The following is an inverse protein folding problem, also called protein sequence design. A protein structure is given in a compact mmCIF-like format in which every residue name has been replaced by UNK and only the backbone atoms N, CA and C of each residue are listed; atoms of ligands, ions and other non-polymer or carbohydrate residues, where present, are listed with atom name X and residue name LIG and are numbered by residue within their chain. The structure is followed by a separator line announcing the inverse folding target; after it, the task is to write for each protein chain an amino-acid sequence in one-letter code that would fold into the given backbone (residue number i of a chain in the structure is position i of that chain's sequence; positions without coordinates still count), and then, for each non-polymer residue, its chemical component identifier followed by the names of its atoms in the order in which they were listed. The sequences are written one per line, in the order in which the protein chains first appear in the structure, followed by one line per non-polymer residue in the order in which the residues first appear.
data_IF_444646789223
#
_entry.id   IF_444646789223
#
_cell.length_a   1.000
_cell.length_b   1.000
_cell.length_c   1.000
_cell.angle_alpha   90.00
_cell.angle_beta   90.00
_cell.angle_gamma   90.00
#
_symmetry.space_group_name_H-M   'P 1'
#
loop_
_entity.id
_entity.type
_entity.pdbx_description
1 polymer ?
#
# COMPACT_ATOMS: atom_id res chain seq x y z
N UNK A 1 33.39 -43.84 -22.48
CA UNK A 1 33.48 -42.48 -23.17
C UNK A 1 32.17 -41.54 -22.72
N UNK A 2 32.99 -41.08 -21.41
CA UNK A 2 31.51 -39.77 -20.75
C UNK A 2 31.52 -38.19 -21.64
N UNK A 3 30.21 -38.75 -21.69
CA UNK A 3 29.66 -37.31 -22.50
C UNK A 3 30.00 -36.15 -22.26
N UNK A 4 30.52 -35.01 -22.70
CA UNK A 4 30.52 -33.68 -21.78
C UNK A 4 29.24 -33.54 -21.54
N UNK A 5 29.04 -32.70 -19.98
CA UNK A 5 27.87 -31.99 -19.57
C UNK A 5 27.89 -31.00 -20.12
N UNK A 6 26.74 -30.35 -20.69
CA UNK A 6 26.62 -29.09 -20.56
C UNK A 6 26.29 -28.06 -19.49
N UNK A 7 26.46 -26.74 -19.62
CA UNK A 7 25.70 -25.58 -18.88
C UNK A 7 24.88 -25.86 -18.80
N UNK A 8 23.83 -26.15 -19.93
CA UNK A 8 22.61 -26.75 -19.94
C UNK A 8 21.46 -27.77 -19.07
N UNK A 9 22.35 -28.63 -18.59
CA UNK A 9 22.20 -29.38 -18.01
C UNK A 9 22.22 -28.71 -16.75
N UNK A 10 23.15 -28.72 -16.18
CA UNK A 10 23.16 -28.12 -15.10
C UNK A 10 22.49 -26.71 -14.27
N UNK A 11 21.72 -26.06 -15.48
CA UNK A 11 21.09 -25.39 -15.31
C UNK A 11 19.33 -26.05 -15.02
N UNK A 12 18.89 -26.82 -16.34
CA UNK A 12 18.06 -28.20 -15.53
C UNK A 12 17.90 -28.37 -14.37
N UNK A 13 18.87 -28.88 -14.03
CA UNK A 13 19.07 -29.44 -12.48
C UNK A 13 18.89 -28.40 -11.62
N UNK A 14 19.29 -27.29 -11.77
CA UNK A 14 19.23 -26.55 -10.58
C UNK A 14 17.29 -26.04 -10.63
N UNK A 15 16.88 -25.95 -11.61
CA UNK A 15 15.69 -26.25 -11.94
C UNK A 15 14.93 -27.32 -11.52
N UNK A 16 15.41 -28.18 -11.41
CA UNK A 16 14.31 -29.28 -11.04
C UNK A 16 13.34 -30.09 -12.42
N UNK A 17 13.82 -29.72 -13.78
CA UNK A 17 13.43 -30.41 -14.94
C UNK A 17 13.74 -31.16 -15.23
N UNK A 18 14.74 -32.25 -14.12
CA UNK A 18 15.42 -33.33 -14.54
C UNK A 18 14.47 -34.38 -14.32
N UNK A 19 13.71 -35.72 -14.96
CA UNK A 19 13.25 -36.80 -14.26
C UNK A 19 13.85 -37.57 -13.15
N UNK A 20 13.37 -38.14 -12.37
CA UNK A 20 13.62 -38.50 -11.05
C UNK A 20 15.11 -39.35 -11.01
N UNK A 21 15.13 -40.49 -12.86
CA UNK A 21 15.95 -41.16 -12.59
C UNK A 21 17.24 -40.50 -13.60
N UNK A 22 17.22 -39.34 -14.10
CA UNK A 22 18.29 -38.81 -14.96
C UNK A 22 18.73 -37.68 -13.82
N UNK A 23 17.79 -37.35 -12.57
CA UNK A 23 18.37 -36.65 -11.29
C UNK A 23 19.51 -37.51 -10.50
N UNK A 24 19.21 -38.44 -10.19
CA UNK A 24 19.87 -39.43 -9.55
C UNK A 24 21.52 -39.78 -10.36
N UNK A 25 21.40 -40.29 -11.70
CA UNK A 25 23.01 -40.15 -12.73
C UNK A 25 23.11 -38.75 -12.33
N UNK A 26 23.07 -37.58 -12.64
CA UNK A 26 23.48 -36.35 -12.45
C UNK A 26 24.10 -36.30 -11.16
N UNK A 27 23.57 -36.23 -10.05
CA UNK A 27 23.94 -36.64 -8.79
C UNK A 27 24.90 -37.37 -8.49
N UNK A 28 25.22 -38.26 -9.22
CA UNK A 28 26.39 -39.03 -9.03
C UNK A 28 27.61 -38.32 -9.83
N UNK A 29 27.35 -37.97 -11.06
CA UNK A 29 28.70 -37.15 -12.15
C UNK A 29 28.57 -35.89 -11.21
N UNK A 30 28.10 -34.90 -10.66
CA UNK A 30 28.68 -33.72 -9.69
C UNK A 30 29.41 -34.18 -8.68
N UNK A 31 29.33 -35.41 -8.10
CA UNK A 31 29.55 -36.02 -6.87
C UNK A 31 30.96 -36.13 -7.12
N UNK A 32 31.62 -36.92 -8.74
CA UNK A 32 32.03 -37.79 -8.67
C UNK A 32 33.43 -36.54 -9.67
N UNK A 33 32.87 -35.48 -9.52
CA UNK A 33 33.82 -33.67 -10.01
C UNK A 33 33.87 -32.76 -9.59
N UNK A 34 35.10 -32.46 -9.32
CA UNK A 34 34.76 -30.97 -8.34
C UNK A 34 35.48 -29.58 -9.42
N UNK A 35 34.86 -29.80 -10.83
CA UNK A 35 34.88 -28.58 -11.68
C UNK A 35 32.67 -28.69 -11.74
N UNK A 36 32.38 -29.66 -11.65
CA UNK A 36 31.02 -29.44 -12.13
C UNK A 36 30.77 -28.72 -10.71
N UNK A 37 31.14 -29.42 -9.46
CA UNK A 37 30.56 -29.00 -8.39
C UNK A 37 30.74 -27.13 -7.80
N UNK A 38 31.65 -26.96 -8.79
CA UNK A 38 32.25 -25.55 -8.49
C UNK A 38 31.32 -24.58 -9.69
N UNK A 39 30.67 -25.03 -10.61
CA UNK A 39 30.41 -24.23 -11.89
C UNK A 39 28.69 -24.60 -10.95
N UNK A 40 28.15 -25.54 -10.56
CA UNK A 40 27.00 -25.50 -9.52
C UNK A 40 26.60 -24.43 -8.22
N UNK A 41 27.88 -24.28 -7.80
CA UNK A 41 28.13 -23.07 -7.17
C UNK A 41 27.67 -22.15 -7.02
N UNK A 42 28.23 -21.61 -8.19
CA UNK A 42 28.33 -20.26 -8.94
C UNK A 42 27.03 -20.09 -9.71
N UNK A 43 26.07 -21.19 -10.28
CA UNK A 43 25.15 -20.94 -11.12
C UNK A 43 23.70 -20.69 -9.63
N UNK A 44 24.26 -21.66 -8.12
CA UNK A 44 23.02 -21.15 -6.83
C UNK A 44 23.91 -20.37 -6.61
N UNK A 45 24.86 -19.46 -6.43
CA UNK A 45 25.16 -17.80 -5.92
C UNK A 45 24.20 -16.99 -6.77
N UNK A 46 24.59 -17.24 -8.15
CA UNK A 46 24.10 -16.25 -8.97
C UNK A 46 21.82 -16.02 -8.62
N UNK A 47 21.38 -17.62 -8.65
CA UNK A 47 20.11 -17.53 -8.61
C UNK A 47 19.43 -17.43 -7.31
N UNK A 48 20.20 -17.05 -5.87
CA UNK A 48 20.08 -16.35 -4.82
C UNK A 48 20.02 -14.91 -4.80
N UNK A 49 21.48 -14.39 -5.51
CA UNK A 49 21.28 -12.95 -5.87
C UNK A 49 20.20 -12.51 -6.59
N UNK A 50 19.50 -12.92 -7.68
CA UNK A 50 18.38 -12.85 -8.46
C UNK A 50 17.54 -12.87 -7.25
N UNK A 51 17.63 -14.02 -6.78
CA UNK A 51 15.91 -13.68 -5.46
C UNK A 51 16.23 -13.26 -4.28
N UNK A 52 17.57 -12.25 -4.04
CA UNK A 52 17.32 -11.07 -3.18
C UNK A 52 16.92 -9.73 -3.88
N UNK A 53 17.61 -9.46 -5.22
CA UNK A 53 17.12 -8.73 -6.29
C UNK A 53 15.30 -8.62 -6.60
N UNK A 54 14.87 -9.84 -6.93
CA UNK A 54 13.48 -10.06 -6.20
C UNK A 54 12.85 -9.86 -5.63
N UNK A 55 12.68 -8.33 -5.33
CA UNK A 55 11.82 -7.92 -3.89
C UNK A 55 10.70 -8.77 -3.91
N UNK A 56 10.73 -9.05 -2.54
CA UNK A 56 9.61 -9.45 -2.39
C UNK A 56 8.21 -8.20 -2.24
N UNK A 57 7.47 -7.83 -3.35
CA UNK A 57 6.47 -6.73 -3.50
C UNK A 57 5.90 -6.94 -2.20
N UNK A 58 6.46 -5.87 -1.09
CA UNK A 58 6.20 -5.40 0.33
C UNK A 58 5.10 -5.97 0.52
N UNK A 59 5.11 -7.29 1.70
CA UNK A 59 3.78 -7.61 2.24
C UNK A 59 4.06 -6.82 3.09
N UNK A 60 3.89 -5.59 2.97
CA UNK A 60 2.95 -4.71 4.15
C UNK A 60 2.03 -5.60 4.31
N UNK A 61 2.38 -6.55 5.26
CA UNK A 61 1.41 -7.27 6.44
C UNK A 61 0.35 -5.95 7.01
N UNK A 62 -0.85 -5.46 6.11
CA UNK A 62 -1.52 -4.88 6.58
C UNK A 62 -2.57 -5.24 8.49
N UNK A 63 -1.51 -4.48 8.71
CA UNK A 63 -1.88 -4.76 10.55
C UNK A 63 -3.52 -5.06 10.51
N UNK A 64 -4.08 -6.05 11.62
CA UNK A 64 -4.91 -5.48 11.91
C UNK A 64 -5.50 -4.64 12.69
N UNK A 65 -4.99 -3.45 12.92
CA UNK A 65 -5.10 -2.16 12.87
C UNK A 65 -5.39 -1.35 11.92
N UNK A 66 -4.71 -1.68 10.74
CA UNK A 66 -5.36 -0.68 9.61
C UNK A 66 -6.63 -0.82 9.17
N UNK A 67 -6.80 -2.48 9.35
CA UNK A 67 -8.38 -2.52 8.53
C UNK A 67 -9.27 -2.13 9.81
N UNK A 68 -9.14 -2.33 11.34
CA UNK A 68 -10.16 -1.67 11.94
C UNK A 68 -10.33 -0.08 12.27
N UNK A 69 -9.01 0.69 11.62
CA UNK A 69 -8.98 2.06 11.57
C UNK A 69 -9.95 2.04 10.38
N UNK A 70 -9.54 1.70 9.16
CA UNK A 70 -10.69 2.19 7.98
C UNK A 70 -11.69 1.69 7.50
N UNK A 71 -12.11 0.73 9.29
CA UNK A 71 -13.56 0.24 8.70
C UNK A 71 -14.79 0.92 10.00
N UNK A 72 -13.76 0.98 11.24
CA UNK A 72 -14.35 1.62 12.32
C UNK A 72 -14.04 3.52 12.85
N UNK A 73 -13.27 3.66 13.05
CA UNK A 73 -12.57 5.32 13.34
C UNK A 73 -12.90 5.77 11.78
N UNK A 74 -12.77 5.27 10.68
CA UNK A 74 -13.31 6.50 9.87
C UNK A 74 -14.63 7.29 9.86
N UNK A 75 -15.80 6.12 9.77
CA UNK A 75 -16.72 6.70 9.47
C UNK A 75 -17.47 6.85 11.17
N UNK A 76 -16.64 6.74 12.09
CA UNK A 76 -17.60 7.42 13.44
C UNK A 76 -16.99 8.70 13.36
N UNK A 77 -15.74 8.66 12.90
CA UNK A 77 -14.99 10.21 13.44
C UNK A 77 -15.48 11.17 11.94
N UNK A 78 -16.25 10.91 11.08
CA UNK A 78 -16.79 11.37 9.81
C UNK A 78 -18.02 11.68 11.03
N UNK A 79 -18.54 10.84 11.35
CA UNK A 79 -20.18 11.35 12.35
C UNK A 79 -20.28 12.07 13.74
N UNK A 80 -19.08 12.07 13.88
CA UNK A 80 -18.81 13.34 14.82
C UNK A 80 -18.30 14.90 14.66
N UNK A 81 -17.90 14.64 13.88
CA UNK A 81 -17.33 16.28 12.74
C UNK A 81 -18.63 16.54 12.12
N UNK A 82 -19.64 16.03 11.35
CA UNK A 82 -21.13 16.39 10.70
C UNK A 82 -21.85 17.10 12.25
N UNK A 83 -21.85 16.34 12.82
CA UNK A 83 -22.85 16.27 14.11
C UNK A 83 -22.36 17.27 15.16
N UNK A 84 -21.01 17.57 15.26
CA UNK A 84 -20.41 18.58 15.65
C UNK A 84 -20.09 19.88 15.21
N UNK A 85 -20.44 19.86 13.46
CA UNK A 85 -20.53 21.04 12.69
C UNK A 85 -21.70 21.73 12.71
N UNK A 86 -22.95 20.53 12.71
CA UNK A 86 -24.23 21.07 12.99
C UNK A 86 -24.86 21.60 14.16
N UNK A 87 -24.42 21.08 15.27
CA UNK A 87 -24.85 21.64 16.85
C UNK A 87 -23.83 22.85 16.87
N UNK A 88 -22.62 22.97 16.60
CA UNK A 88 -21.75 24.03 16.15
C UNK A 88 -22.08 25.60 15.83
N UNK A 89 -22.88 24.99 14.48
CA UNK A 89 -23.56 26.32 13.59
C UNK A 89 -24.59 26.36 14.07
N UNK A 90 -25.47 25.42 14.63
CA UNK A 90 -27.27 26.33 15.23
C UNK A 90 -26.53 26.76 16.96
N UNK A 91 -25.99 26.67 17.17
CA UNK A 91 -25.40 27.52 19.11
C UNK A 91 -25.00 28.47 17.90
N UNK A 92 -23.71 28.86 16.91
CA UNK A 92 -23.46 30.22 16.65
C UNK A 92 -24.62 31.06 16.01
N UNK A 93 -25.86 30.46 15.38
CA UNK A 93 -27.27 31.08 14.86
C UNK A 93 -27.93 31.50 16.31
N UNK A 94 -27.78 30.30 17.17
CA UNK A 94 -28.64 31.28 18.54
C UNK A 94 -27.82 32.00 19.31
N UNK A 95 -26.57 32.02 19.14
CA UNK A 95 -25.98 33.66 20.06
C UNK A 95 -25.93 34.70 19.04
N UNK A 96 -26.10 34.26 17.57
CA UNK A 96 -26.21 35.29 16.84
C UNK A 96 -27.40 36.26 16.88
N UNK A 97 -28.50 35.57 17.37
CA UNK A 97 -29.89 36.28 17.08
C UNK A 97 -29.84 36.83 18.17
N UNK A 98 -29.39 36.13 19.67
CA UNK A 98 -29.64 36.57 21.19
C UNK A 98 -29.19 37.46 21.63
N UNK A 99 -27.30 37.82 21.04
CA UNK A 99 -26.67 38.59 21.71
C UNK A 99 -27.04 40.25 21.67
N UNK A 100 -27.07 40.90 22.74
CA UNK A 100 -27.29 42.42 22.27
C UNK A 100 -26.44 43.19 21.88
N UNK A 101 -25.13 42.78 20.91
CA UNK A 101 -23.98 42.80 20.60
C UNK A 101 -23.98 44.49 19.23
N UNK A 102 -24.06 44.90 18.98
CA UNK A 102 -23.74 46.04 17.91
C UNK A 102 -23.90 44.99 16.39
N UNK A 103 -24.94 45.60 15.87
CA UNK A 103 -25.04 44.49 14.54
C UNK A 103 -24.42 44.79 13.43
N UNK A 104 -23.10 45.91 13.60
CA UNK A 104 -21.74 45.67 13.02
C UNK A 104 -20.71 44.96 13.33
N UNK A 105 -20.47 44.70 14.36
CA UNK A 105 -19.84 43.61 15.00
C UNK A 105 -20.09 42.00 14.99
N UNK A 106 -21.11 41.91 14.61
CA UNK A 106 -21.85 40.61 14.82
C UNK A 106 -21.48 40.36 12.97
N UNK A 107 -21.86 41.19 12.24
CA UNK A 107 -21.54 40.71 10.52
C UNK A 107 -20.84 40.87 10.27
N UNK A 108 -19.56 41.23 11.06
CA UNK A 108 -18.02 41.24 10.19
C UNK A 108 -17.50 40.23 11.11
N UNK A 109 -17.75 39.55 12.49
CA UNK A 109 -17.31 38.44 13.05
C UNK A 109 -18.56 37.06 12.69
N UNK A 110 -19.26 37.11 11.60
CA UNK A 110 -20.02 35.99 11.28
C UNK A 110 -19.40 35.97 9.85
N UNK A 111 -19.05 36.80 9.31
CA UNK A 111 -18.40 37.32 7.65
C UNK A 111 -17.66 36.29 7.95
N UNK A 112 -16.21 35.70 8.85
CA UNK A 112 -15.35 35.14 8.99
C UNK A 112 -15.38 34.41 8.92
N UNK A 113 -16.72 33.65 9.95
CA UNK A 113 -17.06 32.40 10.85
C UNK A 113 -17.54 31.80 8.95
N UNK A 114 -18.04 32.09 8.22
CA UNK A 114 -19.22 32.16 6.98
C UNK A 114 -17.85 31.75 5.87
N UNK A 115 -17.15 32.86 6.10
CA UNK A 115 -16.01 32.52 4.86
C UNK A 115 -14.96 31.60 5.66
N UNK A 116 -14.55 30.68 5.94
CA UNK A 116 -13.75 29.76 6.83
C UNK A 116 -14.73 28.56 6.28
N UNK A 117 -15.99 28.38 7.03
CA UNK A 117 -16.82 27.26 6.53
C UNK A 117 -16.99 26.98 4.96
N UNK A 118 -17.24 28.41 3.95
CA UNK A 118 -17.18 28.20 2.27
C UNK A 118 -16.04 27.30 1.92
N UNK A 119 -15.13 28.00 2.42
CA UNK A 119 -13.72 27.78 1.73
C UNK A 119 -13.30 26.46 2.22
N UNK A 120 -13.89 25.94 3.63
CA UNK A 120 -13.85 24.32 4.07
C UNK A 120 -14.75 23.86 3.43
N UNK A 121 -15.93 23.76 2.64
CA UNK A 121 -16.86 23.61 1.76
C UNK A 121 -16.41 23.20 0.56
N UNK A 122 -15.48 24.33 0.14
CA UNK A 122 -14.81 24.07 -1.18
C UNK A 122 -13.84 23.25 -1.41
N UNK A 123 -12.97 23.22 -0.66
CA UNK A 123 -12.50 21.99 -0.68
C UNK A 123 -12.26 20.87 -0.10
N UNK A 124 -13.61 20.71 1.07
CA UNK A 124 -14.25 19.09 0.65
C UNK A 124 -15.09 18.88 -0.88
N UNK A 125 -16.02 19.63 -1.27
CA UNK A 125 -16.12 19.25 -2.42
C UNK A 125 -15.38 19.09 -3.63
N UNK A 126 -14.38 19.84 -3.74
CA UNK A 126 -13.50 19.47 -4.93
C UNK A 126 -12.70 18.31 -4.62
N UNK A 127 -12.26 17.80 -3.04
CA UNK A 127 -11.70 16.41 -2.75
C UNK A 127 -12.84 15.30 -3.09
N UNK A 128 -14.24 15.34 -2.99
CA UNK A 128 -15.24 14.77 -3.23
C UNK A 128 -15.47 14.23 -4.69
N UNK A 129 -14.96 15.60 -5.78
CA UNK A 129 -14.96 15.30 -6.85
C UNK A 129 -13.82 14.35 -7.44
N UNK A 130 -12.96 15.08 -7.08
CA UNK A 130 -11.78 13.92 -7.20
C UNK A 130 -11.85 12.88 -7.08
N UNK A 131 -11.92 12.53 -5.76
CA UNK A 131 -12.13 11.16 -5.26
C UNK A 131 -13.33 10.23 -6.67
N UNK A 132 -14.49 11.04 -6.86
CA UNK A 132 -15.44 10.29 -7.20
C UNK A 132 -15.00 10.32 -8.85
N UNK A 133 -13.97 10.67 -9.42
CA UNK A 133 -13.40 10.89 -10.71
C UNK A 133 -11.92 10.20 -10.73
N UNK A 134 -11.36 9.58 -9.84
CA UNK A 134 -10.06 9.14 -9.67
C UNK A 134 -10.20 7.38 -9.96
N UNK A 135 -9.40 7.09 -11.14
CA UNK A 135 -9.57 5.48 -11.62
C UNK A 135 -8.77 4.86 -11.06
N UNK A 136 -7.76 5.34 -10.21
CA UNK A 136 -6.92 4.83 -8.74
C UNK A 136 -7.39 4.53 -7.51
N UNK A 137 -8.23 5.37 -7.11
CA UNK A 137 -9.13 5.44 -5.86
C UNK A 137 -9.53 4.12 -5.56
N UNK A 138 -8.99 2.57 -5.66
CA UNK A 138 -9.20 1.14 -4.72
C UNK A 138 -7.83 0.86 -5.42
N UNK A 139 -7.44 1.70 -6.09
CA UNK A 139 -5.65 0.80 -6.11
C UNK A 139 -4.46 1.08 -5.03
N UNK A 140 -4.52 0.55 -4.18
CA UNK A 140 -3.38 0.29 -3.28
C UNK A 140 -2.12 0.11 -3.54
N UNK A 141 -1.38 0.98 -3.23
CA UNK A 141 0.33 0.73 -3.52
C UNK A 141 0.91 -0.52 -2.28
#
# INVERSE_FOLDING_TARGET
MTEPISHEDLMRFLDGEFPPDEHVRMEARIAASTELQRELAIFRAMKSDFRELSFHPGTLQRSVWDRVNTAVTRPIGWLLVVLGTLAWSAYGVYVFTLSPVDPWEKMATGAIVIGILVLLASVIWERYREWLTDPYRDVYR
#
